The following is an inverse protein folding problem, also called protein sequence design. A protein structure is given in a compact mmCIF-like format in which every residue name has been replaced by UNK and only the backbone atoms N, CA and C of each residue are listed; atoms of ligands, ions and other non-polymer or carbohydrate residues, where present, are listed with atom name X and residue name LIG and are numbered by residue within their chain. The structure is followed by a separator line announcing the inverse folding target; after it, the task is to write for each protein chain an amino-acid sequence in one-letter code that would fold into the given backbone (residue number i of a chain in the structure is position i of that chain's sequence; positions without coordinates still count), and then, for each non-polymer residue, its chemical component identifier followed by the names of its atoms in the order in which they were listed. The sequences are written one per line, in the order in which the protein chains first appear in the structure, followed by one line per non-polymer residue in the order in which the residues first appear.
data_IF_189588602615
#
_entry.id   IF_189588602615
#
_cell.length_a   1.000
_cell.length_b   1.000
_cell.length_c   1.000
_cell.angle_alpha   90.00
_cell.angle_beta   90.00
_cell.angle_gamma   90.00
#
_symmetry.space_group_name_H-M   'P 1'
#
loop_
_entity.id
_entity.type
_entity.pdbx_description
1 polymer ?
#
# COMPACT_ATOMS: atom_id res chain seq x y z
N UNK A 1 -8.95 -12.88 7.11
CA UNK A 1 -9.65 -11.52 8.10
C UNK A 1 -8.47 -10.67 7.55
N UNK A 2 -8.45 -9.78 6.32
CA UNK A 2 -7.45 -9.09 5.90
C UNK A 2 -7.22 -7.93 7.00
N UNK A 3 -6.21 -6.89 6.74
CA UNK A 3 -5.80 -5.48 7.36
C UNK A 3 -6.10 -4.23 7.13
N UNK A 4 -5.91 -3.61 7.29
CA UNK A 4 -6.37 -2.18 6.44
C UNK A 4 -5.46 -1.12 6.87
N UNK A 5 -5.21 -0.16 6.66
CA UNK A 5 -4.16 1.04 6.34
C UNK A 5 -4.97 2.16 5.75
N UNK A 6 -5.10 3.18 6.06
CA UNK A 6 -5.63 4.50 5.51
C UNK A 6 -4.65 5.19 5.90
N UNK A 7 -4.80 6.42 4.97
CA UNK A 7 -4.11 7.76 5.36
C UNK A 7 -5.34 8.88 5.15
N UNK A 8 -5.19 10.07 5.94
CA UNK A 8 -6.49 11.11 5.71
C UNK A 8 -4.95 12.53 6.11
N UNK A 9 -4.64 13.11 5.48
CA UNK A 9 -3.75 14.40 5.86
C UNK A 9 -4.34 15.62 5.04
N UNK A 10 -3.69 17.18 5.64
CA UNK A 10 -4.26 18.33 4.91
C UNK A 10 -2.82 18.48 3.97
N UNK A 11 -2.10 17.96 3.98
CA UNK A 11 -0.74 18.20 2.83
C UNK A 11 -0.51 16.89 2.32
N UNK A 12 0.26 16.63 0.81
CA UNK A 12 0.45 15.67 0.48
C UNK A 12 1.21 15.45 1.29
N UNK A 13 1.24 13.97 1.79
CA UNK A 13 2.42 12.83 2.81
C UNK A 13 2.74 11.98 1.93
N UNK A 14 3.85 11.48 2.26
CA UNK A 14 4.53 10.36 2.03
C UNK A 14 4.29 9.10 2.57
N UNK A 15 3.60 8.28 2.06
CA UNK A 15 3.31 6.52 2.71
C UNK A 15 3.90 5.59 2.45
N UNK A 16 4.90 6.00 2.08
CA UNK A 16 5.90 4.42 1.76
C UNK A 16 7.05 4.34 3.17
N UNK A 17 6.84 5.35 3.12
CA UNK A 17 7.50 4.58 5.35
C UNK A 17 6.13 3.67 5.94
N UNK A 18 5.17 3.84 6.00
CA UNK A 18 3.78 3.47 6.83
C UNK A 18 3.49 2.08 5.61
N UNK A 19 3.38 2.29 4.43
CA UNK A 19 3.88 0.93 3.72
C UNK A 19 4.24 -0.16 3.71
N UNK A 20 5.56 0.16 3.85
CA UNK A 20 6.71 -0.87 4.20
C UNK A 20 6.60 -1.68 5.27
N UNK A 21 6.14 -0.89 6.45
CA UNK A 21 5.79 -1.83 7.68
C UNK A 21 5.05 -2.30 7.71
N UNK A 22 3.58 -2.20 6.86
CA UNK A 22 2.64 -2.64 6.45
C UNK A 22 2.53 -3.98 5.56
N UNK A 23 3.50 -3.80 4.27
CA UNK A 23 3.35 -4.71 3.49
C UNK A 23 4.23 -6.03 3.75
N UNK A 24 4.91 -5.69 5.00
CA UNK A 24 5.41 -7.16 5.69
C UNK A 24 4.74 -8.07 6.43
N UNK A 25 3.91 -7.57 6.82
CA UNK A 25 2.26 -8.32 7.38
C UNK A 25 1.43 -8.88 6.07
N UNK A 26 1.77 -8.81 4.98
CA UNK A 26 1.23 -9.58 3.90
C UNK A 26 2.23 -10.98 3.41
N UNK A 27 2.58 -11.88 4.47
CA UNK A 27 3.19 -12.80 4.54
C UNK A 27 4.56 -13.16 5.05
N UNK A 28 5.15 -11.66 5.48
CA UNK A 28 6.24 -11.64 6.39
C UNK A 28 6.37 -12.02 8.27
N UNK A 29 5.44 -11.45 8.79
CA UNK A 29 5.02 -11.22 9.98
C UNK A 29 3.71 -11.37 10.47
N UNK A 30 2.85 -11.76 9.65
CA UNK A 30 1.51 -12.06 9.64
C UNK A 30 0.72 -12.86 8.32
N UNK A 31 -0.50 -13.49 8.60
CA UNK A 31 -0.50 -14.78 7.78
C UNK A 31 -1.47 -13.75 6.29
N UNK A 32 -1.60 -12.99 6.17
CA UNK A 32 -2.67 -12.28 4.99
C UNK A 32 -1.81 -12.49 3.69
N UNK A 33 -2.19 -13.86 2.95
CA UNK A 33 -1.52 -13.73 1.86
C UNK A 33 -2.01 -14.17 0.77
N UNK A 34 -3.59 -13.75 0.96
CA UNK A 34 -4.50 -13.88 -0.48
C UNK A 34 -4.24 -12.68 -1.20
N UNK A 35 -3.04 -11.94 -1.17
CA UNK A 35 -3.44 -10.85 -2.36
C UNK A 35 -3.36 -9.55 -1.46
N UNK A 36 -2.78 -8.23 -2.61
CA UNK A 36 -3.42 -7.01 -1.71
C UNK A 36 -3.13 -5.83 -2.74
N UNK A 37 -3.38 -4.61 -2.13
CA UNK A 37 -4.04 -3.36 -2.88
C UNK A 37 -3.96 -2.46 -1.79
N UNK A 38 -3.31 -1.26 -2.77
CA UNK A 38 -3.12 0.11 -2.40
C UNK A 38 -4.30 1.17 -3.79
N UNK A 39 -4.63 2.33 -2.72
CA UNK A 39 -4.85 3.22 -4.00
C UNK A 39 -5.14 4.78 -3.36
N UNK A 40 -4.67 5.57 -3.84
CA UNK A 40 -4.45 6.50 -3.63
C UNK A 40 -4.72 8.05 -4.52
N UNK A 41 -4.69 9.38 -4.13
CA UNK A 41 -4.53 10.28 -5.32
C UNK A 41 -3.16 11.22 -5.92
N UNK A 42 -3.11 11.56 -6.80
CA UNK A 42 -1.72 12.30 -7.44
C UNK A 42 -2.93 13.54 -8.12
N UNK A 43 -3.30 14.71 -7.47
CA UNK A 43 -4.18 15.39 -7.62
C UNK A 43 -5.53 14.94 -7.55
N UNK A 44 -5.91 15.22 -8.54
CA UNK A 44 -7.55 14.57 -9.09
C UNK A 44 -7.43 13.35 -9.72
N UNK A 45 -6.16 12.87 -9.77
CA UNK A 45 -6.44 11.26 -10.24
C UNK A 45 -6.14 9.93 -9.27
N UNK A 46 -6.99 9.03 -9.48
CA UNK A 46 -6.79 8.16 -8.44
C UNK A 46 -6.02 6.99 -9.29
N UNK A 47 -5.32 6.59 -8.57
CA UNK A 47 -4.13 5.07 -8.77
C UNK A 47 -4.41 4.24 -7.92
N UNK A 48 -4.43 3.06 -8.80
CA UNK A 48 -4.65 1.77 -8.04
C UNK A 48 -3.72 0.87 -8.66
N UNK A 49 -2.95 0.01 -7.36
CA UNK A 49 -2.38 -0.99 -7.64
C UNK A 49 -2.79 -1.76 -6.75
N UNK A 50 -2.95 -3.42 -7.43
CA UNK A 50 -3.41 -4.83 -6.79
C UNK A 50 -2.41 -5.63 -7.60
N UNK A 51 -1.82 -6.86 -6.51
CA UNK A 51 -1.51 -8.39 -6.60
C UNK A 51 -2.21 -8.95 -6.31
N UNK A 52 -2.13 -10.23 -6.83
CA UNK A 52 -3.02 -11.79 -5.96
C UNK A 52 -1.55 -12.40 -5.20
N UNK A 53 -0.64 -12.14 -5.73
CA UNK A 53 0.67 -12.74 -4.90
C UNK A 53 0.22 -11.92 -3.25
N UNK A 54 0.83 -12.78 -2.88
CA UNK A 54 1.75 -11.89 -1.22
C UNK A 54 2.55 -10.58 -1.16
N UNK A 55 2.11 -9.64 -0.79
CA UNK A 55 2.81 -8.45 -0.60
C UNK A 55 4.16 -8.61 -0.37
N UNK A 56 4.80 -9.43 0.40
CA UNK A 56 6.18 -9.76 0.61
C UNK A 56 6.92 -10.40 -0.51
N UNK A 57 5.74 -11.06 -1.84
CA UNK A 57 7.02 -11.90 -3.01
C UNK A 57 6.56 -11.21 -3.92
N UNK A 58 5.13 -9.93 -3.92
CA UNK A 58 4.62 -9.26 -5.43
C UNK A 58 5.99 -7.83 -5.77
N UNK A 59 5.81 -8.19 -7.16
CA UNK A 59 7.27 -7.21 -7.81
C UNK A 59 5.93 -5.83 -7.47
N UNK A 60 4.86 -5.86 -7.74
CA UNK A 60 4.05 -4.49 -7.53
C UNK A 60 4.49 -4.19 -6.35
N UNK A 61 4.60 -4.82 -5.36
CA UNK A 61 4.38 -4.07 -3.84
C UNK A 61 5.66 -3.51 -3.73
N UNK A 62 7.06 -4.07 -4.55
CA UNK A 62 8.32 -3.80 -4.73
C UNK A 62 8.73 -2.21 -4.80
N UNK A 63 7.72 -1.87 -6.48
CA UNK A 63 7.12 -1.06 -6.87
C UNK A 63 6.91 0.04 -5.92
N UNK A 64 5.68 -0.10 -5.64
CA UNK A 64 5.20 0.49 -4.40
C UNK A 64 5.90 1.37 -3.65
N UNK A 65 7.10 0.46 -2.84
CA UNK A 65 7.96 0.74 -2.30
C UNK A 65 8.98 1.57 -1.90
N UNK A 66 9.27 1.31 -3.75
CA UNK A 66 10.41 2.40 -4.25
C UNK A 66 9.81 3.75 -5.26
N UNK A 67 8.18 3.68 -5.01
CA UNK A 67 7.45 5.06 -5.84
C UNK A 67 7.22 6.05 -5.51
N UNK A 68 7.49 7.28 -5.25
CA UNK A 68 7.24 8.46 -4.06
C UNK A 68 6.23 8.89 -4.34
N UNK A 69 5.05 7.98 -3.51
CA UNK A 69 3.93 8.54 -3.53
C UNK A 69 3.52 9.48 -2.54
N UNK A 70 3.13 10.97 -2.72
CA UNK A 70 2.65 11.71 -2.22
C UNK A 70 1.28 11.92 -2.32
N UNK A 71 0.17 12.21 -1.28
CA UNK A 71 -0.70 11.79 -1.29
C UNK A 71 -1.53 12.35 -0.02
N UNK A 72 -3.03 13.01 -0.23
CA UNK A 72 -3.59 13.63 0.81
C UNK A 72 -4.93 12.44 1.28
N UNK A 73 -4.80 11.29 0.71
CA UNK A 73 -5.51 10.09 0.46
C UNK A 73 -4.88 8.72 0.64
N UNK A 74 -4.62 8.02 1.28
CA UNK A 74 -4.28 6.34 1.41
C UNK A 74 -5.41 5.71 1.19
N UNK A 75 -5.84 4.63 0.85
CA UNK A 75 -5.89 3.27 1.75
C UNK A 75 -5.94 2.03 1.12
N UNK A 76 -5.04 0.84 1.95
CA UNK A 76 -4.48 -0.23 1.56
C UNK A 76 -4.93 -1.35 1.82
N UNK A 77 -5.03 -2.30 1.47
CA UNK A 77 -5.66 -3.44 2.10
C UNK A 77 -4.08 -4.88 1.98
N UNK A 78 -4.24 -5.48 2.74
CA UNK A 78 -3.60 -6.70 2.79
C UNK A 78 -4.19 -8.21 3.01
#
# INVERSE_FOLDING_TARGET
MCQLLGMNCNVPTDICFSFEGFSARGGRTDVHQDGWGIAFFEGLGCRLFIDSKPAIDSPVAELVRRYPIHSINVIAHI
#
